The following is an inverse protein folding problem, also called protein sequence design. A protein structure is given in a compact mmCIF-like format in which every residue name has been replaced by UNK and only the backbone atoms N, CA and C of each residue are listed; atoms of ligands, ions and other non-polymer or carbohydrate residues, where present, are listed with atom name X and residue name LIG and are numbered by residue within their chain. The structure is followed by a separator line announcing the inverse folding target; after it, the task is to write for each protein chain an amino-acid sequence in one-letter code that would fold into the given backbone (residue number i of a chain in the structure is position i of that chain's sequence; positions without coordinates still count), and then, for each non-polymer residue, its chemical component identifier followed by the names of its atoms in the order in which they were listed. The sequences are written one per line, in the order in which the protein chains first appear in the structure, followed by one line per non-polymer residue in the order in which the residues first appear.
data_IF_732855876439
#
_entry.id   IF_732855876439
#
_cell.length_a   1.000
_cell.length_b   1.000
_cell.length_c   1.000
_cell.angle_alpha   90.00
_cell.angle_beta   90.00
_cell.angle_gamma   90.00
#
_symmetry.space_group_name_H-M   'P 1'
#
loop_
_entity.id
_entity.type
_entity.pdbx_description
1 polymer ?
#
# COMPACT_ATOMS: atom_id res chain seq x y z
N UNK A 1 20.02 -37.16 -38.13
CA UNK A 1 19.17 -35.76 -38.49
C UNK A 1 17.94 -35.54 -37.83
N UNK A 2 18.47 -34.61 -37.18
CA UNK A 2 17.79 -34.08 -35.94
C UNK A 2 17.31 -32.62 -36.18
N UNK A 3 15.73 -32.10 -36.28
CA UNK A 3 15.73 -31.40 -37.17
C UNK A 3 15.20 -30.73 -35.57
N UNK A 4 16.25 -29.32 -35.32
CA UNK A 4 15.85 -28.45 -33.92
C UNK A 4 14.80 -27.61 -34.45
N UNK A 5 13.45 -27.68 -33.93
CA UNK A 5 12.11 -26.78 -33.75
C UNK A 5 12.75 -25.67 -33.25
N UNK A 6 13.03 -24.27 -34.07
CA UNK A 6 13.34 -22.80 -33.30
C UNK A 6 11.61 -22.49 -33.11
N UNK A 7 11.30 -22.16 -31.87
CA UNK A 7 10.28 -21.40 -31.91
C UNK A 7 10.60 -19.91 -31.74
N UNK A 8 10.48 -19.86 -32.91
CA UNK A 8 10.31 -18.26 -33.14
C UNK A 8 9.13 -17.36 -32.10
N UNK A 9 9.58 -16.87 -30.98
CA UNK A 9 8.61 -16.12 -30.44
C UNK A 9 8.33 -14.87 -30.72
N UNK A 10 7.01 -14.93 -32.03
CA UNK A 10 6.24 -13.31 -32.38
C UNK A 10 5.99 -12.58 -30.75
N UNK A 11 7.15 -11.82 -30.74
CA UNK A 11 6.63 -10.21 -29.97
C UNK A 11 5.70 -9.45 -30.34
N UNK A 12 4.83 -9.84 -30.31
CA UNK A 12 3.43 -9.06 -30.10
C UNK A 12 3.57 -7.49 -30.74
N UNK A 13 3.24 -7.12 -31.31
CA UNK A 13 3.59 -5.65 -32.14
C UNK A 13 2.36 -4.64 -32.20
N UNK A 14 1.86 -4.84 -31.43
CA UNK A 14 0.88 -3.73 -30.85
C UNK A 14 0.87 -2.81 -29.53
N UNK A 15 0.63 -2.24 -29.24
CA UNK A 15 0.34 -0.88 -28.47
C UNK A 15 0.91 -1.47 -27.21
N UNK A 16 1.37 -0.78 -26.20
CA UNK A 16 1.86 -1.21 -24.55
C UNK A 16 0.81 -1.99 -24.04
N UNK A 17 -0.38 -0.65 -24.65
CA UNK A 17 -2.24 -0.66 -23.32
C UNK A 17 -2.63 -1.80 -23.66
N UNK A 18 -2.50 -2.60 -25.16
CA UNK A 18 -3.34 -3.60 -25.93
C UNK A 18 -2.39 -4.89 -25.58
N UNK A 19 -1.26 -5.18 -25.28
CA UNK A 19 0.15 -6.05 -24.90
C UNK A 19 -0.82 -6.55 -23.44
N UNK A 20 -0.78 -5.49 -22.59
CA UNK A 20 -1.00 -5.49 -21.10
C UNK A 20 -2.15 -5.93 -21.04
N UNK A 21 -3.42 -5.59 -21.74
CA UNK A 21 -4.85 -6.48 -21.92
C UNK A 21 -4.88 -7.70 -22.36
N UNK A 22 -3.97 -8.12 -23.54
CA UNK A 22 -3.91 -9.31 -23.82
C UNK A 22 -3.30 -10.32 -23.67
N UNK A 23 -2.71 -9.90 -22.37
CA UNK A 23 -1.89 -10.67 -21.22
C UNK A 23 -2.84 -11.20 -20.15
N UNK A 24 -4.17 -10.55 -20.14
CA UNK A 24 -4.85 -10.84 -18.81
C UNK A 24 -4.40 -10.13 -17.74
N UNK A 25 -3.47 -9.36 -17.98
CA UNK A 25 -2.60 -8.34 -16.21
C UNK A 25 -4.08 -7.51 -15.98
N UNK A 26 -4.55 -7.21 -16.74
CA UNK A 26 -5.21 -5.26 -16.83
C UNK A 26 -6.47 -5.63 -17.65
N UNK A 27 -8.00 -5.37 -17.09
CA UNK A 27 -8.98 -5.58 -17.75
C UNK A 27 -9.91 -4.20 -18.21
N UNK A 28 -8.74 -3.27 -18.79
CA UNK A 28 -9.02 -1.79 -19.17
C UNK A 28 -7.11 -1.03 -19.30
N UNK A 29 -7.82 -0.43 -20.52
CA UNK A 29 -6.55 0.63 -20.74
C UNK A 29 -6.14 1.35 -19.52
N UNK A 30 -7.08 2.16 -18.51
CA UNK A 30 -7.20 2.52 -17.15
C UNK A 30 -6.35 1.76 -16.09
N UNK A 31 -7.02 0.59 -16.34
CA UNK A 31 -6.17 -0.28 -14.89
C UNK A 31 -4.27 -0.22 -15.22
N UNK A 32 -3.99 -0.59 -16.49
CA UNK A 32 -2.91 -0.76 -17.06
C UNK A 32 -2.29 0.98 -16.45
N UNK A 33 -2.64 1.96 -17.10
CA UNK A 33 -1.97 3.24 -16.94
C UNK A 33 -1.96 3.04 -15.11
N UNK A 34 -2.78 2.62 -14.52
CA UNK A 34 -2.80 3.05 -13.06
C UNK A 34 -1.61 1.86 -12.74
N UNK A 35 -1.60 0.78 -12.91
CA UNK A 35 -0.43 -0.21 -12.30
C UNK A 35 0.71 0.02 -12.60
N UNK A 36 0.63 0.98 -13.74
CA UNK A 36 2.46 1.41 -14.27
C UNK A 36 2.86 2.29 -13.70
N UNK A 37 1.65 3.35 -13.16
CA UNK A 37 1.83 5.02 -12.27
C UNK A 37 2.30 4.41 -10.88
N UNK A 38 1.83 3.65 -10.55
CA UNK A 38 1.63 3.42 -9.09
C UNK A 38 3.36 2.40 -9.31
N UNK A 39 3.27 1.73 -10.08
CA UNK A 39 4.48 0.75 -10.09
C UNK A 39 5.98 1.75 -10.26
N UNK A 40 5.89 3.14 -11.17
CA UNK A 40 6.92 3.53 -11.23
C UNK A 40 7.03 4.77 -10.17
N UNK A 41 6.26 4.83 -9.23
CA UNK A 41 5.92 5.71 -8.33
C UNK A 41 6.94 5.42 -6.86
N UNK A 42 6.29 3.89 -7.02
CA UNK A 42 6.88 2.75 -6.09
C UNK A 42 7.83 2.33 -6.45
N UNK A 43 8.84 2.08 -7.62
CA UNK A 43 9.99 1.97 -7.78
C UNK A 43 11.18 2.92 -7.58
N UNK A 44 10.53 4.10 -7.28
CA UNK A 44 11.20 5.18 -7.92
C UNK A 44 11.63 5.91 -9.29
N UNK A 45 11.01 5.67 -10.02
CA UNK A 45 11.00 5.50 -11.41
C UNK A 45 10.41 7.58 -11.99
N UNK A 46 9.47 7.27 -11.08
CA UNK A 46 8.99 8.94 -10.49
C UNK A 46 9.42 9.32 -9.12
N UNK A 47 10.47 10.38 -9.13
CA UNK A 47 10.63 10.92 -7.80
C UNK A 47 10.03 12.04 -7.28
N UNK A 48 9.87 11.65 -5.98
CA UNK A 48 8.64 13.02 -5.19
C UNK A 48 9.14 13.76 -5.65
N UNK A 49 7.93 15.07 -6.18
CA UNK A 49 8.15 16.34 -6.71
C UNK A 49 8.53 16.59 -8.11
N UNK A 50 8.39 15.17 -8.72
CA UNK A 50 8.59 15.54 -10.37
C UNK A 50 7.19 15.28 -10.74
N UNK A 51 7.47 16.53 -11.96
CA UNK A 51 6.43 16.55 -12.83
C UNK A 51 6.04 15.72 -13.64
N UNK A 52 4.07 14.84 -13.58
CA UNK A 52 3.73 14.65 -14.72
C UNK A 52 3.06 15.28 -15.58
N UNK A 53 3.35 14.53 -17.22
CA UNK A 53 2.36 15.40 -17.94
C UNK A 53 1.56 14.34 -18.86
N UNK A 54 0.29 14.42 -18.31
CA UNK A 54 -0.91 14.07 -19.30
C UNK A 54 -0.87 13.53 -20.43
N UNK A 55 -0.48 14.76 -21.26
CA UNK A 55 0.05 14.13 -22.96
C UNK A 55 1.11 13.67 -22.96
N UNK A 56 2.32 14.01 -22.24
CA UNK A 56 3.43 12.46 -22.51
C UNK A 56 2.69 11.03 -22.54
N UNK A 57 2.09 11.06 -20.71
CA UNK A 57 1.73 9.65 -20.56
C UNK A 57 0.52 9.12 -21.78
N UNK A 58 -0.20 9.95 -22.09
CA UNK A 58 -1.07 9.54 -23.00
C UNK A 58 -0.62 9.25 -24.38
N UNK A 59 0.65 9.78 -25.06
CA UNK A 59 1.61 9.35 -26.16
C UNK A 59 2.00 8.05 -25.58
N UNK A 60 2.68 8.15 -24.77
CA UNK A 60 3.71 6.75 -24.20
C UNK A 60 2.67 5.63 -23.78
N UNK A 61 1.52 6.01 -23.52
CA UNK A 61 0.46 4.52 -23.61
C UNK A 61 -0.48 4.16 -24.86
N UNK A 62 -0.18 5.48 -25.97
CA UNK A 62 -0.94 5.06 -27.27
C UNK A 62 -2.20 4.87 -26.75
N UNK A 63 -2.93 6.33 -25.70
CA UNK A 63 -4.22 6.47 -25.44
C UNK A 63 -4.31 8.56 -25.78
N UNK A 64 -6.12 8.26 -25.03
CA UNK A 64 -6.40 9.68 -25.38
C UNK A 64 -6.20 10.24 -23.99
N UNK A 65 -6.07 11.40 -23.96
CA UNK A 65 -5.42 11.92 -22.44
C UNK A 65 -6.86 11.64 -21.23
N UNK A 66 -7.94 11.19 -21.64
CA UNK A 66 -8.98 10.87 -20.65
C UNK A 66 -8.66 10.09 -19.56
N UNK A 67 -8.29 8.72 -20.36
CA UNK A 67 -8.10 7.69 -19.44
C UNK A 67 -7.18 7.82 -18.62
N UNK A 68 -5.50 9.07 -18.86
CA UNK A 68 -4.65 9.55 -18.24
C UNK A 68 -4.97 10.18 -16.92
N UNK A 69 -6.19 11.23 -17.45
CA UNK A 69 -6.59 12.11 -16.12
C UNK A 69 -7.42 11.53 -15.38
N UNK A 70 -8.41 10.47 -15.43
CA UNK A 70 -8.95 10.33 -14.55
C UNK A 70 -8.03 9.00 -13.66
N UNK A 71 -7.15 8.57 -14.15
CA UNK A 71 -6.16 7.88 -13.25
C UNK A 71 -5.40 8.88 -12.07
N UNK A 72 -5.01 9.93 -13.18
CA UNK A 72 -4.01 11.12 -12.30
C UNK A 72 -5.53 11.58 -10.96
N UNK A 73 -7.12 11.73 -11.06
CA UNK A 73 -7.45 12.14 -10.54
C UNK A 73 -7.65 10.85 -8.90
N UNK A 74 -7.69 9.72 -9.57
CA UNK A 74 -7.23 8.37 -8.82
C UNK A 74 -5.92 8.60 -7.98
N UNK A 75 -5.42 9.12 -8.58
CA UNK A 75 -4.25 8.64 -7.30
C UNK A 75 -3.92 10.12 -6.52
N UNK A 76 -4.47 11.07 -6.97
CA UNK A 76 -4.69 12.65 -6.47
C UNK A 76 -5.57 12.12 -4.94
N UNK A 77 -6.70 11.39 -5.31
CA UNK A 77 -7.54 11.07 -4.10
C UNK A 77 -6.98 9.78 -3.02
N UNK A 78 -6.20 9.10 -3.85
CA UNK A 78 -4.93 8.59 -2.66
C UNK A 78 -3.59 8.82 -2.78
N UNK A 79 -3.90 10.55 -2.73
CA UNK A 79 -2.41 11.03 -2.02
C UNK A 79 -1.14 11.06 -2.58
N UNK A 80 -1.41 10.43 -3.62
CA UNK A 80 0.37 10.14 -4.19
C UNK A 80 0.44 10.86 -4.90
N UNK A 81 -0.37 11.48 -5.91
CA UNK A 81 -0.29 12.95 -6.62
C UNK A 81 -0.73 14.29 -6.02
N UNK A 82 -0.38 15.03 -6.65
CA UNK A 82 -0.78 16.46 -6.31
C UNK A 82 -0.88 17.29 -7.46
N UNK A 83 -2.13 18.42 -7.42
CA UNK A 83 -2.28 19.28 -8.91
C UNK A 83 -2.31 20.68 -8.53
N UNK A 84 -1.41 21.05 -8.85
CA UNK A 84 -1.16 22.91 -8.07
C UNK A 84 -1.67 23.74 -9.79
N UNK A 85 -2.47 24.68 -9.76
CA UNK A 85 -3.13 25.54 -10.30
C UNK A 85 -1.78 26.14 -10.92
N UNK A 86 -1.90 26.42 -12.36
CA UNK A 86 -0.37 26.97 -13.21
C UNK A 86 1.06 25.63 -13.03
N UNK A 87 0.79 25.10 -12.15
CA UNK A 87 2.44 24.24 -12.13
C UNK A 87 2.17 22.74 -12.79
N UNK A 88 0.32 22.26 -12.59
CA UNK A 88 0.07 20.78 -13.14
C UNK A 88 0.41 19.78 -12.00
N UNK A 89 0.58 18.55 -12.28
CA UNK A 89 0.48 17.56 -11.83
C UNK A 89 1.99 16.55 -11.27
N UNK A 90 2.18 16.53 -10.06
CA UNK A 90 3.03 16.30 -9.77
C UNK A 90 2.99 15.04 -8.71
N UNK A 91 4.29 13.99 -8.62
CA UNK A 91 4.63 13.10 -7.81
C UNK A 91 4.38 13.62 -5.81
N UNK A 92 3.52 13.09 -5.33
CA UNK A 92 3.52 14.14 -3.78
C UNK A 92 4.90 13.76 -3.24
N UNK A 93 5.34 14.89 -2.50
CA UNK A 93 6.07 14.65 -1.50
C UNK A 93 6.02 14.70 -0.23
N UNK A 94 6.48 13.41 0.87
CA UNK A 94 5.92 13.28 2.10
C UNK A 94 7.36 13.33 2.58
N UNK A 95 6.90 14.84 3.68
CA UNK A 95 7.87 15.17 4.87
C UNK A 95 7.87 14.24 5.92
N UNK A 96 9.47 14.23 6.45
CA UNK A 96 9.66 13.13 7.37
C UNK A 96 8.81 13.79 8.70
N UNK A 97 8.22 14.98 9.12
CA UNK A 97 7.55 15.39 10.09
C UNK A 97 6.24 14.79 9.94
N UNK A 98 5.75 14.96 8.30
CA UNK A 98 4.06 14.48 8.01
C UNK A 98 4.23 12.85 8.50
N UNK A 99 4.82 12.23 8.08
CA UNK A 99 5.28 10.52 8.28
C UNK A 99 5.22 10.62 9.81
N UNK A 100 5.80 11.27 10.66
CA UNK A 100 6.03 11.27 12.09
C UNK A 100 4.82 11.60 13.25
N UNK A 101 3.91 12.51 12.36
CA UNK A 101 2.87 12.54 13.02
C UNK A 101 1.62 12.20 12.46
N UNK A 102 1.25 11.80 11.49
CA UNK A 102 0.82 10.52 11.26
C UNK A 102 0.60 9.15 11.97
N UNK A 103 2.30 8.59 11.89
CA UNK A 103 2.87 7.44 12.46
C UNK A 103 1.83 7.83 14.52
N UNK A 104 2.24 8.92 14.92
CA UNK A 104 2.19 9.33 16.31
C UNK A 104 0.57 8.96 16.61
N UNK A 105 -0.05 9.98 15.53
CA UNK A 105 -1.91 9.55 15.87
C UNK A 105 -2.23 8.24 15.21
N UNK A 106 -1.47 7.90 14.17
CA UNK A 106 -2.00 5.73 14.25
C UNK A 106 -1.92 5.26 15.12
N UNK A 107 -0.90 5.52 16.17
CA UNK A 107 -0.66 4.80 17.45
C UNK A 107 -1.49 4.74 18.36
N UNK A 108 -2.32 5.92 18.59
CA UNK A 108 -3.14 6.51 19.92
C UNK A 108 -4.45 6.14 19.36
N UNK A 109 -4.84 6.17 17.51
CA UNK A 109 -6.03 5.49 17.39
C UNK A 109 -6.03 3.99 17.19
N UNK A 110 -5.38 3.17 17.20
CA UNK A 110 -5.19 1.96 17.47
C UNK A 110 -5.37 1.29 18.25
N UNK A 111 -4.28 2.00 19.57
CA UNK A 111 -5.00 1.85 20.97
C UNK A 111 -5.95 1.82 21.17
N UNK A 112 -7.04 3.02 21.40
CA UNK A 112 -8.06 3.35 21.52
C UNK A 112 -9.13 1.97 20.71
N UNK A 113 -8.88 2.20 19.31
CA UNK A 113 -9.51 0.89 18.46
C UNK A 113 -9.55 -0.58 19.36
N UNK A 114 -8.49 -1.06 19.81
CA UNK A 114 -8.27 -2.41 20.32
C UNK A 114 -9.09 -2.41 21.80
N UNK A 115 -9.35 -1.12 22.62
CA UNK A 115 -9.69 -1.43 24.02
C UNK A 115 -11.42 -1.32 23.65
N UNK A 116 -12.07 -1.06 22.13
CA UNK A 116 -13.49 -0.55 21.95
C UNK A 116 -13.71 -2.11 21.43
N UNK A 117 -13.09 -3.23 21.13
CA UNK A 117 -13.43 -4.18 20.83
C UNK A 117 -14.12 -5.05 21.30
N UNK A 118 -15.31 -5.23 21.45
CA UNK A 118 -16.37 -6.42 21.84
C UNK A 118 -15.80 -7.40 21.39
N UNK A 119 -15.71 -8.56 22.68
CA UNK A 119 -14.89 -9.78 22.51
C UNK A 119 -15.67 -10.84 21.97
N UNK A 120 -17.14 -10.53 21.34
CA UNK A 120 -17.04 -11.88 20.29
C UNK A 120 -17.07 -11.25 18.77
N UNK A 121 -16.88 -9.93 18.88
CA UNK A 121 -16.59 -9.96 17.08
C UNK A 121 -15.05 -9.98 16.77
N UNK A 122 -14.30 -10.09 18.13
CA UNK A 122 -12.89 -10.55 18.22
C UNK A 122 -12.68 -12.04 17.69
N UNK A 123 -13.66 -12.97 18.51
CA UNK A 123 -13.68 -14.37 18.19
C UNK A 123 -13.48 -14.48 17.10
N UNK A 124 -14.88 -14.04 16.26
CA UNK A 124 -15.17 -14.20 14.81
C UNK A 124 -14.47 -13.34 13.65
N UNK A 125 -13.68 -12.48 14.09
CA UNK A 125 -12.42 -11.57 12.74
C UNK A 125 -11.04 -12.11 12.99
N UNK A 126 -10.74 -13.22 14.22
CA UNK A 126 -9.30 -13.59 14.80
C UNK A 126 -8.80 -14.26 13.35
N UNK A 127 -9.35 -15.16 12.98
CA UNK A 127 -9.02 -15.79 11.98
C UNK A 127 -8.42 -15.18 10.58
N UNK A 128 -9.24 -13.92 10.63
CA UNK A 128 -8.60 -12.94 9.19
C UNK A 128 -7.64 -12.54 9.49
N UNK A 129 -7.57 -11.84 10.80
CA UNK A 129 -6.21 -11.29 10.93
C UNK A 129 -5.32 -11.99 10.93
N UNK A 130 -5.01 -13.35 12.00
CA UNK A 130 -3.88 -13.77 11.90
C UNK A 130 -3.34 -14.68 10.23
N UNK A 131 -4.68 -14.79 9.28
CA UNK A 131 -4.17 -15.23 8.00
C UNK A 131 -3.31 -13.82 7.21
N UNK A 132 -3.86 -12.62 7.62
CA UNK A 132 -3.11 -11.23 7.33
C UNK A 132 -1.65 -11.30 7.62
N UNK A 133 -1.13 -11.28 9.22
CA UNK A 133 0.09 -11.92 9.44
C UNK A 133 0.54 -13.05 8.05
N UNK A 134 -0.06 -14.01 8.40
CA UNK A 134 0.64 -15.10 7.22
C UNK A 134 0.98 -14.56 5.99
N UNK A 135 -0.36 -13.40 5.45
CA UNK A 135 0.32 -12.91 4.35
C UNK A 135 1.57 -12.11 4.37
N UNK A 136 1.85 -10.95 5.58
CA UNK A 136 2.91 -10.42 5.63
C UNK A 136 4.15 -11.31 5.27
N UNK A 137 4.10 -11.97 6.29
CA UNK A 137 5.85 -13.36 6.29
C UNK A 137 5.66 -14.04 5.31
N UNK A 138 4.68 -14.31 4.21
CA UNK A 138 4.83 -14.92 2.93
C UNK A 138 5.45 -13.67 1.87
N UNK A 139 4.99 -12.48 1.90
CA UNK A 139 5.26 -11.12 0.87
C UNK A 139 7.21 -11.00 1.54
N UNK A 140 7.12 -11.02 2.79
CA UNK A 140 8.59 -11.35 3.52
C UNK A 140 9.53 -11.96 3.09
N UNK A 141 9.13 -13.58 2.93
CA UNK A 141 10.15 -14.62 2.26
C UNK A 141 9.98 -14.20 0.76
N UNK A 142 9.49 -13.36 0.19
CA UNK A 142 9.80 -13.56 -1.51
C UNK A 142 9.96 -12.25 -2.06
N UNK A 143 10.32 -11.14 -1.25
CA UNK A 143 10.95 -9.93 -1.19
C UNK A 143 9.22 -9.21 -1.51
N UNK A 144 8.59 -9.26 -1.50
CA UNK A 144 7.23 -8.67 -2.48
C UNK A 144 6.72 -7.72 -1.54
N UNK A 145 8.00 -6.36 -1.36
CA UNK A 145 7.49 -5.08 -0.17
C UNK A 145 6.05 -4.56 -0.52
N UNK A 146 5.04 -4.40 -1.78
CA UNK A 146 3.58 -4.19 -2.00
C UNK A 146 2.76 -5.06 -1.91
N UNK A 147 3.28 -6.70 -1.38
CA UNK A 147 2.47 -7.46 -1.20
C UNK A 147 2.44 -7.39 0.47
N UNK A 148 3.39 -6.92 0.73
CA UNK A 148 3.54 -6.57 2.68
C UNK A 148 3.06 -5.43 2.94
N UNK A 149 3.29 -4.35 2.08
CA UNK A 149 2.53 -3.43 2.46
C UNK A 149 1.08 -3.10 2.45
N UNK A 150 0.42 -3.63 1.49
CA UNK A 150 -1.52 -4.02 1.50
C UNK A 150 -1.55 -5.08 2.63
N UNK A 151 -1.12 -6.17 2.73
CA UNK A 151 -1.25 -7.01 3.69
C UNK A 151 -0.63 -6.27 5.11
N UNK A 152 -0.39 -5.88 5.35
CA UNK A 152 -0.19 -5.01 6.96
C UNK A 152 -0.94 -3.62 7.02
N UNK A 153 -1.21 -3.33 5.92
CA UNK A 153 -2.19 -2.07 6.56
C UNK A 153 -3.29 -2.64 6.39
N UNK A 154 -3.95 -3.42 5.39
CA UNK A 154 -5.07 -4.15 6.25
C UNK A 154 -5.35 -4.91 7.48
N UNK A 155 -3.90 -5.46 7.74
CA UNK A 155 -4.05 -5.85 9.09
C UNK A 155 -4.64 -4.68 10.15
N UNK A 156 -3.88 -3.81 10.15
CA UNK A 156 -4.31 -2.84 11.14
C UNK A 156 -5.65 -2.24 11.11
N UNK A 157 -5.67 -2.27 9.58
CA UNK A 157 -7.11 -1.98 9.24
C UNK A 157 -8.36 -2.14 9.63
N UNK A 158 -8.04 -3.68 9.67
CA UNK A 158 -9.21 -4.69 10.65
C UNK A 158 -9.30 -4.64 11.85
N UNK A 159 -8.33 -4.41 12.71
CA UNK A 159 -8.54 -4.56 14.05
C UNK A 159 -9.02 -3.11 14.60
N UNK A 160 -8.99 -1.80 13.93
CA UNK A 160 -9.64 -0.74 14.01
C UNK A 160 -10.75 -0.80 13.67
N UNK A 161 -11.48 -1.67 12.49
CA UNK A 161 -12.69 -1.12 12.13
C UNK A 161 -13.78 -2.36 13.16
N UNK A 162 -12.81 -3.33 13.99
CA UNK A 162 -13.50 -4.54 14.98
C UNK A 162 -14.19 -3.53 16.32
N UNK A 163 -13.53 -2.11 16.50
CA UNK A 163 -14.03 -1.11 17.15
C UNK A 163 -15.30 -0.96 17.13
N UNK A 164 -15.60 -1.18 15.56
CA UNK A 164 -17.20 -0.35 15.45
C UNK A 164 -17.58 0.78 15.68
N UNK A 165 -16.28 1.93 15.62
CA UNK A 165 -16.41 3.40 15.39
C UNK A 165 -16.11 3.31 14.39
N UNK A 166 -17.28 4.17 13.45
CA UNK A 166 -17.14 4.46 12.07
C UNK A 166 -16.30 5.78 12.25
N UNK A 167 -16.34 6.74 12.93
CA UNK A 167 -15.79 8.36 13.26
C UNK A 167 -14.26 7.76 13.07
N UNK A 168 -13.77 6.71 14.24
CA UNK A 168 -12.35 6.68 14.78
C UNK A 168 -12.17 5.80 13.13
N UNK A 169 -12.64 5.27 12.63
CA UNK A 169 -12.05 5.04 11.66
C UNK A 169 -11.95 5.50 9.89
N UNK A 170 -12.84 6.08 10.32
CA UNK A 170 -12.66 7.74 9.08
C UNK A 170 -11.25 7.96 8.94
N UNK A 171 -10.98 8.77 10.35
CA UNK A 171 -9.83 9.35 10.66
C UNK A 171 -8.99 8.62 10.86
N UNK A 172 -8.63 7.72 11.16
CA UNK A 172 -7.73 6.40 10.82
C UNK A 172 -7.67 6.35 8.93
N UNK A 173 -8.12 5.91 8.21
CA UNK A 173 -8.06 6.07 6.49
C UNK A 173 -7.79 7.21 6.41
N UNK A 174 -8.01 8.43 6.74
CA UNK A 174 -7.58 9.76 6.52
C UNK A 174 -6.26 9.85 6.40
N UNK A 175 -5.41 8.62 7.78
CA UNK A 175 -4.07 9.16 7.86
C UNK A 175 -3.09 8.40 6.39
N UNK A 176 -3.36 8.06 5.51
CA UNK A 176 -2.85 7.11 4.23
C UNK A 176 -2.16 6.39 4.59
N UNK A 177 -1.99 4.92 5.82
CA UNK A 177 -1.07 4.68 6.38
C UNK A 177 -0.38 3.73 5.45
N UNK A 178 -1.49 3.25 4.44
CA UNK A 178 -1.00 2.22 3.35
C UNK A 178 0.16 2.96 2.42
N UNK A 179 -0.38 4.17 1.61
CA UNK A 179 0.91 4.83 0.90
C UNK A 179 2.06 5.10 2.15
N UNK A 180 1.86 5.51 3.35
CA UNK A 180 3.07 5.96 4.11
C UNK A 180 3.69 4.91 4.53
N UNK A 181 3.55 3.39 4.74
CA UNK A 181 3.58 2.00 4.88
C UNK A 181 5.09 1.51 3.53
N UNK A 182 4.12 2.20 2.37
CA UNK A 182 4.70 1.72 1.03
C UNK A 182 6.10 2.24 1.00
N UNK A 183 6.12 3.80 1.12
CA UNK A 183 7.33 4.64 0.87
C UNK A 183 8.33 4.45 2.11
N UNK A 184 8.23 3.73 2.83
CA UNK A 184 9.21 3.29 3.87
C UNK A 184 9.76 2.21 3.64
N UNK A 185 8.60 0.84 3.33
CA UNK A 185 9.02 -0.48 2.95
C UNK A 185 9.84 -0.36 1.96
N UNK A 186 10.07 0.53 0.58
CA UNK A 186 11.05 0.91 -0.03
C UNK A 186 12.17 0.89 0.28
N UNK A 187 12.76 2.04 1.37
CA UNK A 187 13.93 1.95 1.70
C UNK A 187 14.60 1.22 2.18
N UNK A 188 13.47 0.07 2.91
CA UNK A 188 13.95 -0.99 3.49
C UNK A 188 13.56 -2.32 3.99
N UNK A 189 13.53 -3.07 2.26
CA UNK A 189 13.35 -3.86 1.51
C UNK A 189 14.03 -5.06 2.35
N UNK A 190 15.52 -4.98 2.82
CA UNK A 190 16.12 -5.87 3.49
C UNK A 190 16.05 -6.37 4.77
N UNK A 191 14.47 -5.50 5.25
CA UNK A 191 14.37 -5.02 7.23
C UNK A 191 12.96 -6.62 6.69
N UNK A 192 12.04 -6.45 5.81
CA UNK A 192 10.75 -7.20 6.24
C UNK A 192 10.42 -8.17 6.53
N UNK A 193 11.30 -8.94 6.81
CA UNK A 193 11.00 -10.46 7.61
C UNK A 193 11.21 -10.27 8.90
N UNK A 194 12.16 -9.04 9.62
CA UNK A 194 12.04 -8.79 10.50
C UNK A 194 10.59 -7.95 10.98
N UNK A 195 10.30 -7.04 10.30
CA UNK A 195 9.22 -6.41 10.21
C UNK A 195 7.92 -6.91 10.13
N UNK A 196 7.59 -8.18 9.52
CA UNK A 196 7.04 -9.28 9.46
C UNK A 196 6.59 -9.87 11.23
N UNK A 197 7.92 -9.88 11.66
CA UNK A 197 7.79 -10.68 13.11
C UNK A 197 7.59 -9.55 14.29
N UNK A 198 7.56 -8.39 14.19
CA UNK A 198 7.21 -7.15 15.09
C UNK A 198 5.88 -7.36 15.43
N UNK A 199 4.93 -8.02 14.18
CA UNK A 199 3.56 -8.42 14.59
C UNK A 199 2.96 -9.62 15.51
N UNK A 200 4.16 -10.41 15.28
CA UNK A 200 3.71 -11.60 16.68
C UNK A 200 2.75 -11.19 18.06
N UNK A 201 3.71 -10.31 18.44
CA UNK A 201 3.19 -10.09 19.89
C UNK A 201 1.36 -9.14 19.85
N UNK A 202 1.24 -8.80 18.90
CA UNK A 202 -0.14 -8.29 19.12
C UNK A 202 -1.15 -9.08 18.10
N UNK A 203 -1.01 -10.41 17.59
CA UNK A 203 -1.31 -11.48 17.38
C UNK A 203 -1.72 -12.46 18.75
N UNK A 204 -0.66 -12.50 19.30
CA UNK A 204 -0.51 -13.42 20.74
C UNK A 204 -1.51 -12.86 21.73
N UNK A 205 -1.46 -11.06 21.55
CA UNK A 205 -2.60 -11.05 22.84
C UNK A 205 -3.68 -10.78 21.91
N UNK A 206 -3.96 -10.41 20.99
CA UNK A 206 -5.30 -10.65 20.60
C UNK A 206 -6.30 -11.99 20.56
N UNK A 207 -5.10 -13.01 20.70
CA UNK A 207 -5.88 -14.73 20.79
C UNK A 207 -5.88 -14.75 21.97
N UNK A 208 -5.27 -13.67 23.13
CA UNK A 208 -5.88 -14.01 24.47
C UNK A 208 -7.31 -13.35 24.86
N UNK A 209 -7.28 -12.67 23.97
CA UNK A 209 -8.66 -11.55 24.25
C UNK A 209 -7.62 -10.49 25.19
N UNK A 210 -6.58 -9.88 25.57
CA UNK A 210 -6.00 -9.08 26.37
C UNK A 210 -6.08 -7.53 25.76
N UNK A 211 -7.10 -7.20 25.10
CA UNK A 211 -7.81 -5.81 24.46
C UNK A 211 -6.65 -4.35 24.99
N UNK A 212 -6.21 -4.84 26.28
CA UNK A 212 -5.61 -3.73 26.95
C UNK A 212 -3.99 -3.82 26.09
N UNK A 213 -3.35 -4.81 26.41
CA UNK A 213 -2.21 -5.19 26.15
C UNK A 213 -2.17 -5.19 24.78
N UNK A 214 -3.19 -5.00 23.67
CA UNK A 214 -3.39 -5.15 22.16
C UNK A 214 -3.20 -3.78 22.17
N UNK A 215 -3.95 -2.89 22.38
CA UNK A 215 -3.11 -1.32 22.41
C UNK A 215 -2.28 -0.74 22.84
N UNK A 216 -1.65 -1.10 23.63
CA UNK A 216 -0.09 -0.95 24.12
C UNK A 216 1.03 -1.28 22.82
N UNK A 217 0.39 -3.09 22.65
CA UNK A 217 1.45 -3.14 21.56
C UNK A 217 1.40 -2.18 20.27
N UNK A 218 0.41 -2.12 19.73
CA UNK A 218 -0.13 -1.66 18.28
C UNK A 218 0.61 -0.07 18.66
N UNK A 219 -0.03 0.46 19.81
CA UNK A 219 0.76 2.04 19.83
C UNK A 219 2.39 1.85 19.80
N UNK A 220 2.97 0.87 20.48
CA UNK A 220 4.54 0.51 20.47
C UNK A 220 4.99 0.32 19.28
N UNK A 221 4.17 -0.50 18.33
CA UNK A 221 4.47 -0.85 17.06
C UNK A 221 4.48 0.37 16.21
N UNK A 222 3.73 1.59 16.12
CA UNK A 222 3.42 2.36 15.75
C UNK A 222 4.70 3.37 15.45
N UNK A 223 5.18 3.47 17.51
CA UNK A 223 6.08 4.46 17.86
C UNK A 223 7.68 3.87 17.15
N UNK A 224 7.23 2.43 17.20
CA UNK A 224 8.90 1.88 16.30
C UNK A 224 9.44 2.33 15.16
N UNK A 225 8.26 2.87 14.27
CA UNK A 225 9.00 3.51 13.12
C UNK A 225 9.14 4.41 13.11
N UNK A 226 8.78 5.91 14.34
CA UNK A 226 9.45 6.90 14.39
C UNK A 226 11.06 6.90 14.64
N UNK A 227 11.92 6.01 15.24
CA UNK A 227 12.67 6.05 15.47
C UNK A 227 13.82 5.75 14.80
N UNK A 228 13.47 5.52 13.46
CA UNK A 228 14.33 5.37 12.05
C UNK A 228 14.32 6.52 11.64
N UNK A 229 12.94 7.65 11.65
CA UNK A 229 13.06 8.36 10.94
C UNK A 229 14.24 9.68 10.67
N UNK A 230 14.81 9.92 9.72
CA UNK A 230 15.50 11.17 9.65
C UNK A 230 15.23 12.17 10.18
#
# INVERSE_FOLDING_TARGET
MSKTNVIKSEVASGPIVERGIAMGIHKSARDHIRWALLKRISDGVYLPGERLKEMALAQEFEVSQAPVREVFRELETLGLLVSEHYRGTRVREISSQEIYDAYQLRGYLEEIAAQLIPPAKLKDAFGAIEALQTLMRKAARSGDADGFARANTEFHRSIVSLASNRTLLKVWDSLEIGMLSRLNLQKNEKKLRSLAEIHQPIVDSLKRGDLKETGVLLREHAFSFLKDLP
#
